data_IF_564267402245
#
_entry.id   IF_564267402245
#
_cell.length_a   1.000
_cell.length_b   1.000
_cell.length_c   1.000
_cell.angle_alpha   90.00
_cell.angle_beta   90.00
_cell.angle_gamma   90.00
#
_symmetry.space_group_name_H-M   'P 1'
#
loop_
_entity.id
_entity.type
_entity.pdbx_description
1 polymer ?
#
# COMPACT_ATOMS: atom_id res chain seq x y z
N UNK A 1 -7.61 -3.14 37.65
CA UNK A 1 -8.34 -3.44 37.21
C UNK A 1 -8.09 -3.73 35.83
N UNK A 2 -7.77 -5.25 35.49
CA UNK A 2 -6.97 -5.48 34.50
C UNK A 2 -7.49 -6.77 33.55
N UNK A 3 -8.58 -6.56 32.56
CA UNK A 3 -9.55 -7.23 32.03
C UNK A 3 -9.76 -6.65 31.01
N UNK A 4 -8.74 -6.81 29.48
CA UNK A 4 -9.16 -6.53 28.28
C UNK A 4 -8.36 -6.41 27.38
N UNK A 5 -6.82 -6.99 27.55
CA UNK A 5 -5.96 -7.21 26.88
C UNK A 5 -5.84 -8.81 25.92
N UNK A 6 -6.71 -9.13 25.82
CA UNK A 6 -7.58 -10.38 25.22
C UNK A 6 -7.13 -10.17 23.85
N UNK A 7 -5.43 -9.62 23.27
CA UNK A 7 -5.21 -9.72 21.42
C UNK A 7 -5.40 -8.15 21.20
N UNK A 8 -5.71 -7.40 21.82
CA UNK A 8 -5.54 -6.05 21.04
C UNK A 8 -6.81 -5.36 21.32
N UNK A 9 -6.99 -4.08 21.06
CA UNK A 9 -8.15 -3.43 21.36
C UNK A 9 -8.85 -3.27 19.51
N UNK A 10 -9.88 -3.48 19.34
CA UNK A 10 -10.68 -3.06 18.61
C UNK A 10 -10.63 -2.07 17.45
N UNK A 11 -10.74 -1.27 18.43
CA UNK A 11 -11.15 0.10 17.75
C UNK A 11 -10.28 0.93 17.46
N UNK A 12 -8.94 0.45 18.06
CA UNK A 12 -7.18 1.01 17.31
C UNK A 12 -7.31 -0.47 16.07
N UNK A 13 -7.40 -1.28 16.21
CA UNK A 13 -7.17 -1.95 15.17
C UNK A 13 -7.63 -1.90 13.97
N UNK A 14 -8.87 -1.41 14.06
CA UNK A 14 -9.98 -0.71 13.19
C UNK A 14 -9.41 0.70 12.49
N UNK A 15 -8.59 1.51 13.46
CA UNK A 15 -8.02 2.53 12.85
C UNK A 15 -6.44 2.18 11.99
N UNK A 16 -5.90 1.11 12.49
CA UNK A 16 -4.78 1.16 11.61
C UNK A 16 -5.00 -0.02 10.12
N UNK A 17 -6.25 -0.71 10.77
CA UNK A 17 -6.29 -1.49 9.23
C UNK A 17 -6.72 -0.07 8.17
N UNK A 18 -7.55 0.88 8.35
CA UNK A 18 -8.10 1.98 7.49
C UNK A 18 -6.59 2.37 6.97
N UNK A 19 -5.92 3.09 7.99
CA UNK A 19 -4.30 3.88 7.68
C UNK A 19 -3.93 2.98 6.86
N UNK A 20 -4.18 1.57 6.48
CA UNK A 20 -2.68 0.62 6.12
C UNK A 20 -3.61 0.71 3.93
N UNK A 21 -4.61 1.09 4.29
CA UNK A 21 -5.64 0.77 2.94
C UNK A 21 -5.82 2.06 2.47
N UNK A 22 -5.40 3.32 3.51
CA UNK A 22 -5.51 4.23 2.81
C UNK A 22 -3.80 4.92 2.10
N UNK A 23 -3.03 4.62 2.88
CA UNK A 23 -1.36 4.44 2.37
C UNK A 23 -1.49 4.09 1.25
N UNK A 24 -1.99 2.42 0.81
CA UNK A 24 -1.97 1.74 -0.78
C UNK A 24 -2.35 2.36 -1.90
N UNK A 25 -3.90 3.07 -1.14
CA UNK A 25 -4.16 4.06 -2.71
C UNK A 25 -3.52 4.99 -2.58
N UNK A 26 -2.95 5.81 -1.77
CA UNK A 26 -2.19 7.07 -1.97
C UNK A 26 -0.88 6.72 -2.91
N UNK A 27 -0.56 5.21 -2.72
CA UNK A 27 0.66 5.35 -3.27
C UNK A 27 0.36 4.23 -4.93
N UNK A 28 -0.69 4.24 -4.73
CA UNK A 28 -1.43 3.51 -6.14
C UNK A 28 -1.87 4.68 -7.01
N UNK A 29 -1.97 6.22 -6.10
CA UNK A 29 -2.60 7.13 -6.64
C UNK A 29 -0.60 7.84 -7.30
N UNK A 30 0.08 8.28 -6.13
CA UNK A 30 1.47 8.12 -6.63
C UNK A 30 2.25 8.00 -7.82
N UNK A 31 1.78 6.46 -7.80
CA UNK A 31 2.25 5.56 -9.34
C UNK A 31 1.80 6.35 -10.57
N UNK A 32 0.41 6.33 -10.48
CA UNK A 32 -0.80 6.90 -11.54
C UNK A 32 -0.07 8.00 -11.97
N UNK A 33 0.56 9.02 -11.11
CA UNK A 33 0.74 10.44 -11.38
C UNK A 33 2.44 10.05 -12.04
N UNK A 34 3.09 9.33 -11.38
CA UNK A 34 5.01 9.67 -12.15
C UNK A 34 4.71 8.63 -13.06
N UNK A 35 3.55 7.44 -13.45
CA UNK A 35 3.57 7.24 -14.34
C UNK A 35 3.55 7.89 -16.04
N UNK A 36 2.41 8.84 -15.76
CA UNK A 36 1.95 9.89 -16.92
C UNK A 36 3.37 10.94 -16.78
N UNK A 37 4.31 11.07 -16.07
CA UNK A 37 5.26 12.20 -16.57
C UNK A 37 6.18 11.04 -17.30
N UNK A 38 6.45 9.62 -16.24
CA UNK A 38 7.58 8.85 -16.90
C UNK A 38 7.27 8.62 -19.06
N UNK A 39 5.99 8.57 -19.23
CA UNK A 39 5.06 8.09 -20.83
C UNK A 39 5.73 9.25 -21.60
N UNK A 40 6.46 10.37 -20.93
CA UNK A 40 6.75 11.41 -22.46
C UNK A 40 8.59 11.17 -22.30
N UNK A 41 8.64 9.84 -21.72
CA UNK A 41 10.26 9.43 -22.10
C UNK A 41 9.92 9.00 -23.96
N UNK A 42 10.76 9.55 -24.63
CA UNK A 42 10.85 9.18 -25.88
C UNK A 42 10.28 10.02 -26.80
N UNK A 43 9.56 10.95 -25.49
CA UNK A 43 8.83 12.53 -26.61
C UNK A 43 9.28 13.79 -26.32
N UNK A 44 9.40 13.79 -24.92
CA UNK A 44 9.92 14.67 -23.98
C UNK A 44 11.61 14.83 -24.34
N UNK A 45 11.80 13.85 -23.87
CA UNK A 45 13.32 13.15 -24.00
C UNK A 45 13.70 11.98 -24.26
N UNK A 46 15.08 12.24 -25.17
CA UNK A 46 15.44 10.94 -25.89
C UNK A 46 16.71 10.81 -25.85
N UNK A 47 16.98 9.89 -26.52
CA UNK A 47 18.58 9.50 -26.03
C UNK A 47 18.89 8.12 -25.78
N UNK A 48 20.17 7.66 -25.22
CA UNK A 48 20.36 6.74 -24.41
C UNK A 48 20.13 6.28 -22.91
N UNK A 49 20.36 7.95 -22.75
CA UNK A 49 19.87 8.36 -21.18
C UNK A 49 18.40 7.72 -20.59
N UNK A 50 17.32 8.33 -21.74
CA UNK A 50 15.90 8.62 -21.36
C UNK A 50 15.41 6.42 -21.85
N UNK A 51 16.32 6.12 -22.77
CA UNK A 51 16.03 4.66 -22.43
C UNK A 51 15.89 3.82 -21.35
N UNK A 52 17.55 3.90 -20.76
CA UNK A 52 17.89 3.61 -19.52
C UNK A 52 17.03 4.09 -18.13
N UNK A 53 16.69 5.30 -18.30
CA UNK A 53 15.40 5.39 -17.59
C UNK A 53 14.22 5.15 -18.03
N UNK A 54 13.80 4.68 -19.04
CA UNK A 54 12.49 3.65 -18.93
C UNK A 54 12.06 2.84 -18.89
N UNK A 55 13.91 1.81 -18.98
CA UNK A 55 13.83 0.25 -18.20
C UNK A 55 13.96 -0.10 -17.22
N UNK A 56 14.47 1.46 -16.11
CA UNK A 56 14.65 1.52 -14.93
C UNK A 56 13.15 1.34 -14.26
N UNK A 57 12.12 2.52 -14.61
CA UNK A 57 11.25 2.99 -14.79
C UNK A 57 10.24 1.89 -14.28
N UNK A 58 10.36 0.69 -15.40
CA UNK A 58 9.60 -0.48 -15.50
C UNK A 58 9.51 -1.39 -14.42
N UNK A 59 10.85 -1.55 -13.51
CA UNK A 59 11.39 -2.16 -11.67
C UNK A 59 10.87 -1.20 -11.34
N UNK A 60 10.84 -0.17 -10.80
CA UNK A 60 10.27 0.74 -9.93
C UNK A 60 8.98 0.33 -9.85
N UNK A 61 7.81 0.31 -10.96
CA UNK A 61 6.49 0.63 -11.18
C UNK A 61 6.29 -0.69 -10.51
N UNK A 62 6.67 -1.83 -10.84
CA UNK A 62 6.64 -3.07 -10.33
C UNK A 62 6.85 -3.08 -8.82
N UNK A 63 7.53 -2.45 -8.35
CA UNK A 63 7.92 -2.64 -6.73
C UNK A 63 7.14 -1.37 -5.74
N UNK A 64 6.36 -0.22 -6.50
CA UNK A 64 4.90 0.28 -5.87
C UNK A 64 3.96 -0.67 -6.62
N UNK A 65 3.78 -1.17 -7.20
CA UNK A 65 2.94 -2.13 -6.88
C UNK A 65 2.90 -3.33 -5.97
N UNK A 66 4.01 -3.84 -5.57
CA UNK A 66 4.05 -4.54 -4.85
C UNK A 66 3.67 -4.32 -3.48
N UNK A 67 4.14 -2.76 -3.36
CA UNK A 67 3.54 -2.05 -1.80
C UNK A 67 2.41 -1.80 -1.62
N UNK A 68 1.95 -1.50 -2.41
CA UNK A 68 0.15 -1.23 -2.45
C UNK A 68 -0.46 -2.49 -2.19
N UNK A 69 -0.04 -3.13 -2.68
CA UNK A 69 -0.50 -4.99 -2.41
C UNK A 69 0.14 -5.38 -1.27
N UNK A 70 0.92 -5.03 -0.59
CA UNK A 70 0.88 -5.72 0.65
C UNK A 70 0.65 -4.52 1.78
N UNK A 71 0.54 -3.12 1.76
CA UNK A 71 -0.52 -2.40 2.68
C UNK A 71 -1.61 -3.01 2.52
N UNK A 72 -2.55 -3.11 1.42
CA UNK A 72 -3.65 -3.92 1.12
C UNK A 72 -4.06 -4.34 1.97
N UNK A 73 -2.64 -6.08 2.21
CA UNK A 73 -3.12 -7.71 2.70
C UNK A 73 -2.56 -7.24 4.35
N UNK A 74 -2.10 -6.18 4.61
CA UNK A 74 -2.02 -5.94 6.07
C UNK A 74 -2.91 -4.96 6.89
N UNK A 75 -3.90 -4.28 5.92
CA UNK A 75 -5.03 -4.45 6.36
C UNK A 75 -6.23 -5.21 6.64
N UNK A 76 -5.96 -6.14 5.49
CA UNK A 76 -7.04 -7.38 5.60
C UNK A 76 -6.73 -8.17 6.89
N UNK A 77 -5.60 -8.25 6.84
CA UNK A 77 -4.91 -9.04 8.38
C UNK A 77 -5.33 -8.34 9.43
N UNK A 78 -5.18 -7.53 9.32
CA UNK A 78 -5.57 -6.68 10.89
C UNK A 78 -7.27 -6.69 10.79
N UNK A 79 -7.95 -6.34 10.21
CA UNK A 79 -9.24 -6.45 9.78
C UNK A 79 -9.66 -8.14 10.42
N UNK A 80 -9.21 -9.08 10.18
CA UNK A 80 -9.46 -10.35 10.48
C UNK A 80 -9.10 -10.68 11.75
N UNK A 81 -7.91 -10.54 12.15
CA UNK A 81 -7.30 -10.58 13.67
C UNK A 81 -8.55 -9.85 14.66
N UNK A 82 -8.89 -8.71 14.28
CA UNK A 82 -10.14 -7.58 14.74
C UNK A 82 -11.45 -8.79 15.08
N UNK A 83 -11.99 -9.20 13.49
CA UNK A 83 -12.93 -10.35 13.66
C UNK A 83 -12.83 -11.33 14.43
N UNK A 84 -11.96 -12.04 14.69
CA UNK A 84 -11.50 -13.16 15.75
C UNK A 84 -11.94 -12.31 17.41
N UNK A 85 -11.19 -11.59 17.57
CA UNK A 85 -11.01 -11.10 18.69
C UNK A 85 -12.28 -10.64 19.58
N UNK A 86 -13.51 -9.62 18.41
CA UNK A 86 -14.62 -9.54 18.86
C UNK A 86 -15.43 -10.82 18.84
N UNK A 87 -15.36 -11.98 17.86
CA UNK A 87 -16.27 -13.20 18.11
C UNK A 87 -15.77 -13.91 19.07
N UNK A 88 -14.49 -14.24 20.04
CA UNK A 88 -14.28 -15.28 20.79
C UNK A 88 -14.62 -14.16 22.35
N UNK A 89 -15.18 -12.85 22.32
CA UNK A 89 -14.87 -11.83 23.17
C UNK A 89 -16.57 -11.50 23.78
N UNK A 90 -17.31 -12.21 22.60
CA UNK A 90 -18.91 -11.85 22.87
C UNK A 90 -19.51 -13.86 23.03
#
# INVERSE_FOLDING_TARGET
>A
MSNSLLGGDPAEMQSMAAQFSQQADQVRTTMANLDREAAKVGTAWTGPGAQRFHDAWQSYRAAFQRMAEELNEASRVITTYRGNIESATR
#
